data_IF_704223864632
#
_entry.id   IF_704223864632
#
_cell.length_a   1.000
_cell.length_b   1.000
_cell.length_c   1.000
_cell.angle_alpha   90.00
_cell.angle_beta   90.00
_cell.angle_gamma   90.00
#
_symmetry.space_group_name_H-M   'P 1'
#
loop_
_entity.id
_entity.type
_entity.pdbx_description
1 polymer ?
#
# COMPACT_ATOMS: atom_id res chain seq x y z
N UNK A 1 17.42 10.77 9.73
CA UNK A 1 17.52 9.29 9.92
C UNK A 1 18.65 9.10 9.06
N UNK A 2 19.15 8.07 10.48
CA UNK A 2 20.47 7.37 9.72
C UNK A 2 20.33 6.29 9.19
N UNK A 3 20.82 6.47 7.69
CA UNK A 3 20.89 5.65 7.11
C UNK A 3 20.28 5.73 5.07
N UNK A 4 20.06 7.22 5.20
CA UNK A 4 19.39 8.07 3.58
C UNK A 4 19.73 8.77 3.49
N UNK A 5 20.93 9.32 2.61
CA UNK A 5 21.76 10.31 2.52
C UNK A 5 20.67 11.05 1.52
N UNK A 6 19.66 10.93 1.17
CA UNK A 6 18.57 11.58 -0.07
C UNK A 6 18.20 12.78 0.69
N UNK A 7 18.37 13.83 -0.25
CA UNK A 7 17.95 15.45 0.35
C UNK A 7 16.51 15.48 0.80
N UNK A 8 15.68 14.78 0.07
CA UNK A 8 13.93 14.36 0.36
C UNK A 8 14.05 14.07 1.90
N UNK A 9 14.67 13.42 2.40
CA UNK A 9 14.56 12.70 3.80
C UNK A 9 15.04 13.67 5.01
N UNK A 10 15.35 14.36 4.12
CA UNK A 10 16.38 15.62 5.58
C UNK A 10 14.93 16.74 6.34
N UNK A 11 15.24 16.32 7.40
CA UNK A 11 14.00 17.44 8.17
C UNK A 11 15.13 18.09 9.21
N UNK A 12 14.90 19.02 9.29
CA UNK A 12 15.08 20.03 10.71
C UNK A 12 14.93 19.32 12.09
N UNK A 13 13.67 19.42 11.98
CA UNK A 13 13.01 18.55 13.06
C UNK A 13 11.49 17.64 12.76
N UNK A 14 10.70 17.42 14.19
CA UNK A 14 9.35 16.68 13.78
C UNK A 14 8.20 17.68 13.26
N UNK A 15 8.62 19.21 13.89
CA UNK A 15 7.47 20.13 13.23
C UNK A 15 7.99 20.24 12.00
N UNK A 16 8.73 20.14 11.40
CA UNK A 16 9.29 20.79 10.17
C UNK A 16 8.63 19.28 9.26
N UNK A 17 9.08 17.87 9.76
CA UNK A 17 8.71 17.03 9.43
C UNK A 17 6.56 16.57 9.08
N UNK A 18 6.31 16.83 9.85
CA UNK A 18 4.32 17.06 10.40
C UNK A 18 4.20 18.12 9.72
N UNK A 19 4.26 19.61 9.63
CA UNK A 19 4.04 20.52 8.63
C UNK A 19 4.40 20.06 7.21
N UNK A 20 5.50 19.45 6.77
CA UNK A 20 5.18 18.78 5.17
C UNK A 20 4.13 17.73 5.07
N UNK A 21 4.10 16.51 6.58
CA UNK A 21 2.78 15.31 6.36
C UNK A 21 1.45 16.18 5.92
N UNK A 22 1.63 17.40 6.92
CA UNK A 22 -0.26 17.60 6.99
C UNK A 22 0.01 18.43 5.33
N UNK A 23 1.33 19.19 4.98
CA UNK A 23 0.94 19.34 3.46
C UNK A 23 -0.02 18.64 2.43
N UNK A 24 0.55 17.16 2.32
CA UNK A 24 0.41 16.84 1.22
C UNK A 24 -0.64 15.96 1.32
N UNK A 25 -1.16 15.26 3.00
CA UNK A 25 -2.45 14.65 2.99
C UNK A 25 -3.37 15.18 3.29
N UNK A 26 -3.43 16.88 3.25
CA UNK A 26 -4.64 17.59 3.07
C UNK A 26 -5.17 17.64 1.48
N UNK A 27 -3.74 17.99 0.61
CA UNK A 27 -4.10 17.74 -0.57
C UNK A 27 -4.63 16.12 -1.19
N UNK A 28 -3.91 14.93 -0.64
CA UNK A 28 -4.48 13.87 -0.90
C UNK A 28 -6.10 13.95 -0.56
N UNK A 29 -6.27 14.38 0.80
CA UNK A 29 -7.82 13.94 1.27
C UNK A 29 -8.57 14.93 0.46
N UNK A 30 -8.26 16.08 -0.13
CA UNK A 30 -8.90 17.07 -0.94
C UNK A 30 -9.52 16.56 -2.48
N UNK A 31 -8.31 16.01 -2.97
CA UNK A 31 -8.80 14.94 -4.36
C UNK A 31 -9.29 13.79 -4.15
N UNK A 32 -8.94 13.27 -3.13
CA UNK A 32 -9.74 11.67 -2.75
C UNK A 32 -11.29 11.46 -2.76
N UNK A 33 -11.48 10.88 -4.21
CA UNK A 33 -12.91 10.38 -3.99
C UNK A 33 -13.65 10.08 -2.60
N UNK A 34 -15.07 10.51 -2.73
CA UNK A 34 -15.62 9.61 -0.90
C UNK A 34 -16.10 8.47 -1.35
N UNK A 35 -15.64 7.66 -2.99
CA UNK A 35 -15.69 6.27 -2.74
C UNK A 35 -14.09 5.96 -2.79
N UNK A 36 -12.99 6.80 -2.93
CA UNK A 36 -11.65 6.41 -2.29
C UNK A 36 -11.03 5.69 -1.07
N UNK A 37 -9.83 5.25 -1.33
CA UNK A 37 -9.18 4.78 -0.19
C UNK A 37 -7.88 5.43 -0.24
N UNK A 38 -6.96 5.79 0.81
CA UNK A 38 -5.49 5.95 0.91
C UNK A 38 -4.79 5.34 1.40
N UNK A 39 -3.49 4.76 1.20
CA UNK A 39 -2.69 4.04 1.81
C UNK A 39 -1.54 5.04 1.74
N UNK A 40 -0.63 4.71 3.41
CA UNK A 40 0.40 5.20 3.60
C UNK A 40 0.89 4.28 4.40
N UNK A 41 2.09 3.87 3.39
CA UNK A 41 3.73 3.10 4.22
C UNK A 41 4.51 3.85 4.96
N UNK A 42 5.26 3.85 6.55
CA UNK A 42 5.86 4.09 7.49
C UNK A 42 6.65 3.38 8.22
N UNK A 43 8.08 3.89 8.25
CA UNK A 43 8.77 3.07 9.39
C UNK A 43 7.97 3.09 11.18
N UNK A 44 8.70 2.07 11.72
CA UNK A 44 8.59 2.51 13.22
C UNK A 44 9.07 3.81 13.73
N UNK A 45 9.41 4.76 13.37
CA UNK A 45 9.88 6.20 13.52
C UNK A 45 8.85 6.87 13.59
N UNK A 46 8.43 6.79 12.00
CA UNK A 46 7.35 7.84 11.33
C UNK A 46 5.74 7.79 11.27
N UNK A 47 5.72 6.49 11.74
CA UNK A 47 3.98 5.54 11.02
C UNK A 47 3.17 6.19 11.83
N UNK A 48 3.57 6.48 13.38
CA UNK A 48 2.59 6.98 14.52
C UNK A 48 2.33 8.33 13.88
N UNK A 49 3.30 9.17 14.34
CA UNK A 49 3.18 10.62 13.64
C UNK A 49 2.52 10.34 12.54
N UNK A 50 2.33 9.87 11.33
CA UNK A 50 1.47 9.93 10.58
C UNK A 50 0.16 9.46 10.37
N UNK A 51 0.18 8.73 11.52
CA UNK A 51 -1.38 8.28 11.46
C UNK A 51 -2.29 9.15 12.43
N UNK A 52 -1.41 10.12 13.59
CA UNK A 52 -2.17 11.06 14.73
C UNK A 52 -2.44 12.01 12.86
N UNK A 53 -1.93 12.52 12.62
CA UNK A 53 -2.32 13.52 11.65
C UNK A 53 -3.31 13.34 10.59
N UNK A 54 -3.24 11.87 10.38
CA UNK A 54 -4.19 11.69 9.86
C UNK A 54 -5.38 11.60 9.86
N UNK A 55 -5.80 10.92 11.33
CA UNK A 55 -7.10 11.14 12.45
C UNK A 55 -7.63 12.67 12.29
N UNK A 56 -6.66 13.23 13.18
CA UNK A 56 -6.90 14.72 12.88
C UNK A 56 -6.98 15.33 11.86
N UNK A 57 -6.76 15.02 10.42
CA UNK A 57 -6.89 15.74 9.02
C UNK A 57 -8.75 14.86 8.85
N UNK A 58 -9.20 14.02 9.97
CA UNK A 58 -10.61 13.28 9.84
C UNK A 58 -10.49 12.24 8.52
N UNK A 59 -9.58 11.98 8.37
CA UNK A 59 -8.84 10.35 7.62
C UNK A 59 -9.69 9.26 8.45
N UNK A 60 -10.79 8.28 8.43
CA UNK A 60 -11.33 6.87 9.02
C UNK A 60 -10.42 5.70 8.56
N UNK A 61 -9.23 5.46 9.54
CA UNK A 61 -8.79 4.46 9.64
C UNK A 61 -9.69 2.88 9.63
N UNK A 62 -9.22 2.01 7.98
CA UNK A 62 -9.81 0.83 8.27
C UNK A 62 -9.24 -0.17 8.67
N UNK A 63 -7.49 -0.23 8.17
CA UNK A 63 -6.67 -1.49 8.76
C UNK A 63 -5.35 -0.67 8.91
N UNK A 64 -4.83 -1.30 9.80
CA UNK A 64 -3.58 -1.09 9.61
C UNK A 64 -2.90 -2.80 9.59
N UNK A 65 -1.80 -2.30 8.61
CA UNK A 65 -1.17 -3.55 8.19
C UNK A 65 -0.28 -3.82 8.50
N UNK A 66 0.67 -4.54 8.75
CA UNK A 66 2.27 -5.24 8.84
C UNK A 66 2.52 -5.72 7.77
N UNK A 67 3.51 -5.10 6.86
CA UNK A 67 4.21 -6.21 6.33
C UNK A 67 5.23 -6.64 6.75
N UNK A 68 5.63 -7.81 6.82
CA UNK A 68 6.39 -8.52 7.20
C UNK A 68 7.40 -8.96 6.31
N UNK A 69 8.51 -8.54 6.25
CA UNK A 69 9.53 -8.15 5.54
C UNK A 69 10.38 -10.04 5.97
N UNK A 70 9.63 -10.70 4.66
CA UNK A 70 10.52 -12.19 4.77
C UNK A 70 12.24 -12.31 4.68
N UNK A 71 12.61 -11.52 4.43
CA UNK A 71 14.35 -11.07 4.18
C UNK A 71 14.42 -10.09 5.01
N UNK A 72 14.69 -9.08 5.83
CA UNK A 72 14.77 -8.34 6.64
C UNK A 72 16.61 -7.81 6.42
N UNK A 73 16.78 -6.82 6.36
CA UNK A 73 18.08 -6.39 6.51
C UNK A 73 18.91 -6.71 7.95
N UNK A 74 19.79 -7.42 8.24
CA UNK A 74 19.95 -7.51 9.88
C UNK A 74 20.61 -5.95 10.28
N UNK A 75 20.37 -6.14 11.93
CA UNK A 75 20.92 -4.62 12.45
C UNK A 75 22.35 -5.47 12.90
N UNK A 76 23.42 -5.13 11.66
CA UNK A 76 24.69 -5.26 12.28
C UNK A 76 25.51 -4.97 13.01
N UNK A 77 25.21 -3.81 13.84
CA UNK A 77 25.25 -3.22 15.30
C UNK A 77 25.15 -3.79 16.63
N UNK A 78 24.19 -4.69 16.31
CA UNK A 78 23.81 -6.09 17.28
C UNK A 78 23.37 -4.64 18.87
N UNK A 79 23.02 -2.95 18.28
CA UNK A 79 22.44 -2.36 19.03
C UNK A 79 20.92 -2.24 19.64
N UNK A 80 19.63 -3.33 18.68
CA UNK A 80 18.65 -3.23 19.07
C UNK A 80 17.97 -4.53 17.69
N UNK A 81 16.49 -4.77 17.89
CA UNK A 81 15.90 -5.78 17.01
C UNK A 81 15.94 -5.44 15.28
N UNK A 82 16.37 -6.84 14.86
CA UNK A 82 16.26 -6.50 13.31
C UNK A 82 14.78 -5.82 13.01
N UNK A 83 14.81 -4.84 12.04
CA UNK A 83 13.61 -4.18 11.58
C UNK A 83 13.25 -5.08 10.66
N UNK A 84 12.38 -6.22 11.08
CA UNK A 84 11.47 -7.12 10.13
C UNK A 84 9.96 -6.94 9.65
N UNK A 85 9.46 -5.80 9.65
CA UNK A 85 8.69 -4.68 9.22
C UNK A 85 8.06 -3.61 9.49
N UNK A 86 7.28 -2.99 8.00
CA UNK A 86 7.24 -1.87 8.19
C UNK A 86 5.46 -1.62 8.64
N UNK A 87 4.77 -0.41 8.82
CA UNK A 87 3.34 -0.86 9.19
C UNK A 87 2.55 0.17 7.61
N UNK A 88 1.38 -0.06 7.20
CA UNK A 88 1.05 0.34 6.21
C UNK A 88 -0.03 0.53 6.99
N UNK A 89 -0.84 1.95 6.82
CA UNK A 89 -2.20 2.15 7.10
C UNK A 89 -3.20 2.78 5.29
N UNK A 90 -4.51 1.77 5.63
CA UNK A 90 -5.42 1.48 5.07
C UNK A 90 -6.50 3.01 5.29
N UNK A 91 -7.21 4.03 4.90
CA UNK A 91 -7.74 4.75 5.29
C UNK A 91 -9.04 5.49 4.59
N UNK A 92 -10.01 5.02 4.84
CA UNK A 92 -11.42 6.30 3.54
C UNK A 92 -11.14 7.67 3.95
N UNK A 93 -11.50 8.60 3.19
CA UNK A 93 -11.69 10.05 3.01
C UNK A 93 -12.04 10.48 4.56
N UNK A 94 -13.45 9.80 5.13
CA UNK A 94 -13.66 10.06 6.62
C UNK A 94 -14.63 8.88 6.88
N UNK A 95 -15.14 8.82 7.63
CA UNK A 95 -16.06 7.71 8.27
C UNK A 95 -17.30 7.60 7.45
N UNK A 96 -17.78 8.06 6.47
CA UNK A 96 -18.70 8.34 5.64
C UNK A 96 -18.42 7.28 4.18
N UNK A 97 -17.02 7.35 4.21
CA UNK A 97 -16.94 6.80 3.08
C UNK A 97 -16.86 5.04 2.84
N UNK A 98 -17.39 5.14 1.23
CA UNK A 98 -18.28 3.47 0.37
C UNK A 98 -16.93 3.22 0.07
N UNK A 99 -15.55 2.30 0.68
CA UNK A 99 -14.65 2.22 0.15
C UNK A 99 -15.14 0.70 -0.80
N UNK A 100 -13.59 0.72 -1.94
CA UNK A 100 -13.74 -0.52 -2.37
C UNK A 100 -13.17 -1.10 -1.45
N UNK A 101 -13.76 -3.11 -1.42
CA UNK A 101 -12.61 -4.14 -0.62
C UNK A 101 -13.19 -5.04 -1.40
N UNK A 102 -12.08 -5.35 -2.47
CA UNK A 102 -12.28 -6.54 -3.35
C UNK A 102 -12.33 -7.80 -2.55
N UNK A 103 -13.11 -8.49 -1.28
CA UNK A 103 -13.09 -9.63 -0.55
C UNK A 103 -12.87 -10.47 -1.46
N UNK A 104 -13.70 -10.90 -2.44
CA UNK A 104 -13.57 -12.65 -3.13
C UNK A 104 -11.98 -12.70 -3.66
N UNK A 105 -11.58 -11.39 -4.45
CA UNK A 105 -10.09 -11.44 -5.04
C UNK A 105 -9.01 -11.83 -4.36
N UNK A 106 -9.28 -11.02 -2.38
CA UNK A 106 -8.59 -11.14 -1.69
C UNK A 106 -8.56 -12.87 -0.98
N UNK A 107 -9.47 -13.69 -1.28
CA UNK A 107 -9.34 -14.66 -0.53
C UNK A 107 -8.90 -15.50 -1.53
N UNK A 108 -9.41 -15.38 -2.55
CA UNK A 108 -8.84 -16.36 -4.13
C UNK A 108 -7.14 -16.18 -3.80
N UNK A 109 -6.21 -15.21 -3.43
CA UNK A 109 -5.25 -14.99 -3.80
C UNK A 109 -4.56 -15.65 -2.49
N UNK A 110 -5.86 -15.78 -1.15
CA UNK A 110 -5.01 -16.66 0.22
C UNK A 110 -5.94 -18.07 0.16
N UNK A 111 -5.61 -18.61 -1.01
CA UNK A 111 -6.67 -20.04 -1.15
C UNK A 111 -7.59 -20.53 0.01
N UNK A 112 -8.20 -19.54 -0.68
CA UNK A 112 -10.15 -19.23 -0.80
C UNK A 112 -9.97 -19.22 0.95
N UNK A 113 -9.18 -18.58 2.17
CA UNK A 113 -8.87 -18.20 3.15
C UNK A 113 -9.34 -16.52 3.56
N UNK A 114 -9.79 -15.72 4.42
CA UNK A 114 -10.35 -14.88 4.03
C UNK A 114 -8.49 -13.77 4.96
N UNK A 115 -7.90 -13.26 3.56
CA UNK A 115 -6.83 -12.50 4.38
C UNK A 115 -6.57 -11.72 5.11
N UNK A 116 -5.38 -11.55 6.01
CA UNK A 116 -4.77 -11.34 7.34
C UNK A 116 -4.41 -9.65 7.25
N UNK A 117 -4.25 -8.98 8.21
CA UNK A 117 -3.38 -8.02 8.26
C UNK A 117 -2.22 -8.04 8.74
N UNK A 118 -1.23 -9.18 8.85
CA UNK A 118 0.05 -9.10 8.89
C UNK A 118 0.26 -9.95 6.96
N UNK A 119 0.86 -9.39 6.53
CA UNK A 119 1.42 -9.81 5.06
C UNK A 119 3.55 -10.50 4.77
N UNK A 120 3.56 -11.25 4.14
CA UNK A 120 4.85 -11.64 4.48
C UNK A 120 5.49 -11.74 2.90
N UNK A 121 6.27 -10.45 2.90
CA UNK A 121 6.58 -10.18 1.78
C UNK A 121 7.84 -9.54 1.37
N UNK A 122 8.66 -9.99 1.04
CA UNK A 122 9.92 -9.87 0.27
C UNK A 122 10.52 -8.60 0.34
N UNK A 123 11.65 -7.90 0.68
CA UNK A 123 12.27 -7.04 0.17
C UNK A 123 12.36 -7.03 -1.24
N UNK A 124 12.74 -5.62 -2.09
CA UNK A 124 12.52 -5.68 -3.67
C UNK A 124 14.01 -5.59 -3.52
N UNK A 125 14.23 -7.05 -4.18
CA UNK A 125 16.31 -7.60 -4.60
C UNK A 125 16.03 -8.01 -6.25
N UNK A 126 17.10 -8.51 -6.43
CA UNK A 126 17.68 -9.20 -7.60
C UNK A 126 17.01 -8.53 -9.13
N UNK A 127 16.15 -9.28 -9.73
CA UNK A 127 16.14 -8.44 -10.76
C UNK A 127 14.84 -7.59 -10.80
N UNK A 128 14.22 -7.23 -9.77
CA UNK A 128 12.96 -6.66 -9.34
C UNK A 128 13.67 -5.24 -9.33
N UNK A 129 14.96 -5.36 -8.70
CA UNK A 129 15.39 -4.01 -8.73
C UNK A 129 15.89 -3.58 -9.23
N UNK A 130 15.67 -2.32 -9.96
CA UNK A 130 16.49 -1.59 -10.51
C UNK A 130 17.32 -0.84 -10.25
N UNK A 131 18.66 -1.02 -11.49
CA UNK A 131 19.60 -0.92 -11.27
C UNK A 131 20.06 0.06 -12.59
N UNK A 132 20.94 1.13 -12.71
CA UNK A 132 21.66 1.57 -13.48
C UNK A 132 22.90 0.77 -14.28
N UNK A 133 22.89 1.59 -15.26
CA UNK A 133 23.78 0.82 -16.77
C UNK A 133 25.40 0.64 -15.37
N UNK A 134 25.68 1.38 -14.79
CA UNK A 134 27.09 0.53 -13.66
C UNK A 134 26.73 -0.69 -12.65
N UNK A 135 25.16 -1.11 -12.43
CA UNK A 135 24.54 -2.14 -11.50
C UNK A 135 24.40 -1.57 -10.64
N UNK A 136 24.38 -0.07 -9.87
CA UNK A 136 24.20 0.51 -8.90
C UNK A 136 22.78 0.50 -9.02
N UNK A 137 21.55 0.51 -7.50
CA UNK A 137 20.85 0.41 -7.34
C UNK A 137 20.21 2.01 -7.30
N UNK A 138 18.96 2.25 -8.35
CA UNK A 138 18.80 3.10 -9.39
C UNK A 138 18.32 4.04 -7.67
N UNK A 139 17.20 3.93 -7.00
CA UNK A 139 16.40 3.87 -5.55
C UNK A 139 17.08 3.15 -3.99
N UNK A 140 16.99 4.04 -3.35
CA UNK A 140 17.30 3.23 -2.05
C UNK A 140 16.60 2.70 -1.23
N UNK A 141 14.91 2.75 -1.45
CA UNK A 141 13.72 2.41 -1.08
C UNK A 141 12.62 2.30 -2.03
N UNK A 142 13.23 1.46 -2.93
CA UNK A 142 12.12 0.78 -3.80
C UNK A 142 11.41 -0.58 -3.39
N UNK A 143 10.02 -0.07 -3.25
CA UNK A 143 9.20 -1.36 -2.80
C UNK A 143 9.02 -2.68 -3.51
N UNK A 144 8.74 -3.46 -3.01
CA UNK A 144 8.40 -4.14 -3.83
C UNK A 144 7.13 -4.30 -4.93
N UNK A 145 7.03 -5.08 -5.67
CA UNK A 145 5.73 -5.06 -6.97
C UNK A 145 4.68 -6.08 -6.44
N UNK A 146 4.98 -7.15 -5.34
CA UNK A 146 3.85 -7.94 -4.97
C UNK A 146 2.89 -6.90 -3.84
N UNK A 147 3.68 -5.74 -2.69
CA UNK A 147 3.02 -5.34 -2.07
C UNK A 147 2.13 -4.29 -2.92
N UNK A 148 2.59 -3.30 -3.78
CA UNK A 148 1.34 -2.75 -4.52
C UNK A 148 0.89 -3.82 -5.02
N UNK A 149 0.87 -4.71 -5.65
CA UNK A 149 0.06 -5.48 -6.56
C UNK A 149 -1.54 -6.03 -5.35
N UNK A 150 -1.00 -6.17 -4.00
CA UNK A 150 -1.77 -6.54 -3.01
C UNK A 150 -2.55 -5.59 -2.75
N UNK A 151 -2.12 -4.58 -2.54
CA UNK A 151 -2.82 -3.17 -1.87
C UNK A 151 -3.81 -2.35 -3.47
N UNK A 152 -3.61 -2.14 -5.05
CA UNK A 152 -4.05 -1.63 -5.42
C UNK A 152 -5.23 -2.74 -5.95
N UNK A 153 -4.77 -4.13 -6.02
CA UNK A 153 -6.02 -4.83 -6.03
C UNK A 153 -6.69 -5.05 -5.26
N UNK A 154 -6.80 -4.99 -4.37
CA UNK A 154 -7.29 -4.94 -2.57
C UNK A 154 -8.76 -3.75 -2.85
N UNK A 155 -8.04 -2.48 -3.09
CA UNK A 155 -8.85 -1.53 -2.59
C UNK A 155 -9.27 -0.58 -4.11
N UNK A 156 -9.20 -1.26 -5.32
CA UNK A 156 -9.29 -0.53 -6.20
C UNK A 156 -9.96 -1.62 -7.47
N UNK A 157 -10.88 -1.10 -8.54
CA UNK A 157 -11.54 -1.48 -9.99
C UNK A 157 -10.77 -1.27 -10.89
N UNK A 158 -10.55 -2.52 -12.07
CA UNK A 158 -9.53 -1.63 -13.37
C UNK A 158 -10.74 -0.59 -13.93
N UNK A 159 -9.74 -0.01 -14.64
CA UNK A 159 -10.15 1.64 -14.86
C UNK A 159 -10.40 2.55 -13.53
N UNK A 160 -9.96 2.15 -12.67
CA UNK A 160 -9.95 3.68 -11.52
C UNK A 160 -8.58 4.24 -11.57
N UNK A 161 -8.59 5.20 -11.28
CA UNK A 161 -7.64 5.84 -11.21
C UNK A 161 -6.56 5.71 -10.23
N UNK A 162 -5.21 5.67 -10.19
CA UNK A 162 -4.53 5.26 -8.48
C UNK A 162 -3.43 6.33 -8.85
N UNK A 163 -3.27 7.39 -7.54
CA UNK A 163 -2.39 8.41 -7.58
C UNK A 163 -1.47 7.92 -6.93
N UNK A 164 -0.08 8.08 -7.19
CA UNK A 164 1.08 8.32 -6.12
C UNK A 164 1.74 9.76 -6.04
N UNK A 165 1.31 10.10 -4.82
CA UNK A 165 2.03 11.75 -4.91
C UNK A 165 3.83 11.54 -4.61
N UNK A 166 4.30 10.14 -4.76
CA UNK A 166 5.93 9.75 -4.25
C UNK A 166 6.33 8.65 -5.01
N UNK A 167 6.58 9.11 -6.34
CA UNK A 167 6.21 7.80 -7.46
C UNK A 167 7.47 7.34 -7.47
N UNK A 168 8.67 7.75 -7.13
CA UNK A 168 9.99 7.24 -7.12
C UNK A 168 10.34 6.66 -8.75
N UNK A 169 10.94 5.46 -8.63
CA UNK A 169 10.80 4.63 -9.62
C UNK A 169 9.67 4.18 -10.51
N UNK A 170 8.43 4.59 -10.17
CA UNK A 170 7.17 4.11 -10.42
C UNK A 170 6.89 2.85 -10.80
N UNK A 171 6.84 2.02 -9.34
CA UNK A 171 6.16 0.75 -8.64
C UNK A 171 4.65 0.40 -8.98
N UNK A 172 4.59 1.92 -8.00
CA UNK A 172 3.01 1.91 -8.31
C UNK A 172 2.24 1.81 -9.67
N UNK A 173 2.67 3.08 -10.61
CA UNK A 173 2.82 3.14 -12.05
C UNK A 173 2.59 1.91 -13.06
N UNK A 174 3.46 0.72 -13.02
CA UNK A 174 3.88 -0.67 -13.71
C UNK A 174 2.88 -1.34 -12.95
N UNK A 175 2.53 -1.48 -11.24
CA UNK A 175 1.11 -2.67 -11.08
C UNK A 175 0.03 -2.02 -11.24
N UNK A 176 -0.26 -0.79 -11.45
CA UNK A 176 -1.63 -0.63 -11.51
C UNK A 176 -1.58 -0.84 -13.39
N UNK A 177 -0.79 -0.23 -13.97
CA UNK A 177 -0.78 -0.43 -15.26
C UNK A 177 -1.31 -2.28 -16.13
N UNK A 178 -0.37 -2.99 -15.11
CA UNK A 178 -0.24 -4.15 -15.72
C UNK A 178 -1.67 -5.07 -15.07
N UNK A 179 -2.18 -4.87 -14.22
CA UNK A 179 -3.71 -4.90 -13.99
C UNK A 179 -4.63 -3.97 -14.44
N UNK A 180 -4.85 -3.73 -14.85
CA UNK A 180 -5.88 -2.65 -16.05
C UNK A 180 -6.27 -1.29 -15.19
N UNK A 181 -5.31 -0.82 -14.35
CA UNK A 181 -5.98 0.35 -13.64
C UNK A 181 -5.58 1.96 -14.05
N UNK A 182 -5.83 3.15 -14.26
CA UNK A 182 -5.31 3.86 -14.59
C UNK A 182 -4.03 4.68 -13.23
N UNK A 183 -3.14 5.17 -13.79
CA UNK A 183 -2.62 5.72 -12.94
C UNK A 183 -1.81 7.47 -13.24
N UNK A 184 -1.53 8.24 -12.08
CA UNK A 184 -0.91 9.57 -12.06
C UNK A 184 0.01 9.40 -10.61
N UNK A 185 1.43 8.92 -11.25
CA UNK A 185 2.56 9.60 -10.40
C UNK A 185 3.27 10.83 -10.84
N UNK A 186 3.57 11.22 -9.28
CA UNK A 186 3.83 12.47 -9.58
C UNK A 186 5.76 12.42 -8.92
N UNK A 187 6.77 13.08 -9.07
CA UNK A 187 8.41 13.03 -8.57
C UNK A 187 8.78 13.98 -9.15
N UNK A 188 9.51 14.22 -8.26
CA UNK A 188 10.30 15.81 -8.46
C UNK A 188 11.86 15.23 -9.16
N UNK A 189 12.40 14.31 -9.05
CA UNK A 189 13.51 13.80 -9.12
C UNK A 189 13.94 13.48 -10.72
N UNK A 190 14.43 13.93 -11.29
CA UNK A 190 14.80 13.63 -13.13
C UNK A 190 14.98 12.50 -13.42
N UNK A 191 16.06 11.90 -12.54
CA UNK A 191 16.95 10.56 -12.63
C UNK A 191 15.21 9.27 -12.45
N UNK A 192 14.83 9.55 -11.30
CA UNK A 192 14.00 8.21 -10.73
C UNK A 192 12.54 8.74 -12.23
N UNK A 193 12.12 10.10 -12.44
CA UNK A 193 11.24 10.14 -14.08
C UNK A 193 11.83 9.29 -14.94
N UNK A 194 12.78 9.20 -15.60
CA UNK A 194 13.62 8.32 -16.59
C UNK A 194 13.62 7.20 -16.02
N UNK A 195 14.01 6.79 -14.89
CA UNK A 195 13.77 5.11 -14.74
C UNK A 195 12.38 4.90 -15.15
N UNK A 196 11.46 5.62 -14.08
CA UNK A 196 9.91 5.30 -14.17
C UNK A 196 9.15 5.09 -15.60
N UNK A 197 9.46 6.01 -16.23
CA UNK A 197 9.35 6.26 -17.89
C UNK A 197 9.95 4.67 -18.78
N UNK A 198 10.78 4.80 -18.18
CA UNK A 198 11.64 3.08 -19.08
C UNK A 198 10.89 2.20 -18.79
N UNK A 199 10.82 1.74 -17.31
CA UNK A 199 9.97 0.47 -16.70
C UNK A 199 8.58 0.71 -17.46
N UNK A 200 7.93 2.00 -17.22
CA UNK A 200 6.42 2.18 -17.77
C UNK A 200 6.24 1.49 -19.27
N UNK A 201 7.28 1.98 -20.19
CA UNK A 201 7.53 1.73 -21.77
C UNK A 201 7.31 -0.30 -21.52
N UNK A 202 7.61 -0.71 -20.61
CA UNK A 202 8.06 -1.84 -20.88
C UNK A 202 6.93 -3.05 -20.75
N UNK A 203 6.30 -2.27 -19.04
CA UNK A 203 4.69 -2.78 -18.66
C UNK A 203 3.39 -3.26 -19.65
N UNK A 204 3.52 -4.75 -19.63
CA UNK A 204 1.92 -4.60 -20.74
C UNK A 204 0.58 -4.77 -19.59
N UNK A 205 -0.09 -4.78 -19.90
CA UNK A 205 -1.14 -5.14 -19.10
C UNK A 205 -1.61 -7.02 -19.31
N UNK A 206 -2.04 -7.09 -18.02
CA UNK A 206 -2.50 -8.61 -17.92
C UNK A 206 -3.32 -8.60 -17.52
N UNK A 207 -4.90 -8.75 -18.39
CA UNK A 207 -5.85 -9.32 -17.71
C UNK A 207 -6.33 -10.47 -17.72
N UNK A 208 -6.52 -10.83 -16.02
CA UNK A 208 -6.30 -12.80 -16.12
C UNK A 208 -7.60 -12.23 -14.98
N UNK A 209 -8.01 -13.94 -14.90
CA UNK A 209 -9.06 -14.37 -13.62
C UNK A 209 -9.30 -13.38 -12.52
N UNK A 210 -7.94 -13.05 -12.16
CA UNK A 210 -8.00 -12.44 -10.74
C UNK A 210 -8.11 -10.96 -11.11
N UNK A 211 -8.36 -10.57 -11.96
CA UNK A 211 -8.39 -9.27 -12.43
C UNK A 211 -9.96 -8.80 -12.61
N UNK A 212 -10.25 -9.91 -13.36
CA UNK A 212 -12.06 -9.98 -13.94
C UNK A 212 -12.91 -10.33 -12.00
N UNK A 213 -12.55 -11.02 -11.04
CA UNK A 213 -12.70 -11.44 -9.87
C UNK A 213 -13.15 -10.25 -9.19
N UNK A 214 -11.86 -9.04 -9.26
CA UNK A 214 -12.20 -7.66 -8.63
C UNK A 214 -13.33 -6.13 -9.47
N UNK A 215 -14.06 -7.36 -10.58
CA UNK A 215 -15.54 -6.60 -10.58
C UNK A 215 -16.50 -7.00 -10.17
N UNK A 216 -16.37 -8.59 -9.41
CA UNK A 216 -17.92 -9.23 -8.62
C UNK A 216 -18.19 -7.99 -8.11
N UNK A 217 -19.62 -7.88 -7.41
CA UNK A 217 -20.07 -7.36 -6.45
C UNK A 217 -19.58 -7.85 -4.93
N UNK A 218 -19.90 -6.86 -4.18
CA UNK A 218 -19.52 -7.95 -2.60
C UNK A 218 -20.77 -8.63 -2.84
N UNK A 219 -20.36 -9.99 -1.54
CA UNK A 219 -21.24 -10.80 -1.40
C UNK A 219 -22.48 -10.01 -0.47
N UNK A 220 -23.79 -10.59 -0.33
CA UNK A 220 -24.96 -10.54 0.42
C UNK A 220 -24.13 -10.42 2.00
N UNK A 221 -24.61 -8.95 2.51
CA UNK A 221 -24.15 -9.39 4.40
C UNK A 221 -25.04 -10.41 4.68
N UNK A 222 -24.74 -11.18 5.24
CA UNK A 222 -25.64 -12.33 6.07
C UNK A 222 -25.62 -12.07 7.45
N UNK A 223 -26.70 -11.71 8.05
CA UNK A 223 -27.09 -11.39 9.50
C UNK A 223 -26.11 -12.38 10.32
N UNK A 224 -25.72 -12.27 11.84
CA UNK A 224 -25.27 -13.14 12.52
C UNK A 224 -26.60 -14.07 12.60
N UNK A 225 -27.29 -13.83 12.85
CA UNK A 225 -28.70 -14.45 13.42
C UNK A 225 -28.96 -15.44 12.00
N UNK A 226 -29.03 -15.31 10.90
CA UNK A 226 -29.12 -16.01 9.91
C UNK A 226 -28.43 -17.75 9.46
N UNK A 227 -27.04 -17.05 10.35
CA UNK A 227 -25.85 -17.86 10.23
C UNK A 227 -26.20 -19.24 11.42
N UNK A 228 -26.29 -18.77 12.13
CA UNK A 228 -27.01 -19.57 13.83
C UNK A 228 -27.84 -20.34 13.22
N UNK A 229 -28.92 -19.50 12.65
CA UNK A 229 -30.63 -20.20 12.48
C UNK A 229 -29.90 -21.75 11.25
N UNK A 230 -29.06 -21.36 10.72
CA UNK A 230 -28.56 -22.00 9.55
C UNK A 230 -27.78 -23.15 10.12
N UNK A 231 -27.73 -23.08 11.07
CA UNK A 231 -25.89 -24.01 11.84
C UNK A 231 -24.68 -23.61 11.51
N UNK A 232 -24.58 -22.97 10.80
CA UNK A 232 -23.24 -22.55 9.96
C UNK A 232 -22.59 -21.88 10.91
N UNK A 233 -22.78 -21.40 11.91
CA UNK A 233 -22.23 -21.27 13.25
C UNK A 233 -22.07 -21.44 14.45
N UNK A 234 -21.77 -22.14 15.53
CA UNK A 234 -22.29 -21.73 16.82
C UNK A 234 -22.02 -20.67 17.63
N UNK A 235 -22.54 -20.69 18.77
CA UNK A 235 -23.06 -19.24 19.69
C UNK A 235 -21.31 -19.04 20.15
N UNK A 236 -20.81 -20.07 20.33
CA UNK A 236 -19.23 -19.95 20.74
C UNK A 236 -18.69 -19.34 19.54
N UNK A 237 -18.97 -19.54 18.40
CA UNK A 237 -18.23 -18.93 17.33
C UNK A 237 -18.17 -17.71 16.97
N UNK A 238 -19.56 -17.33 17.52
CA UNK A 238 -19.94 -15.54 17.38
C UNK A 238 -19.52 -14.86 18.45
N UNK A 239 -18.57 -14.91 19.39
CA UNK A 239 -18.09 -14.11 20.34
C UNK A 239 -16.76 -13.62 20.08
N UNK A 240 -15.70 -13.78 18.81
CA UNK A 240 -15.20 -13.36 18.04
C UNK A 240 -15.44 -13.11 16.54
#
# INVERSE_FOLDING_TARGET
>A
FNGVEDKWDKFSGFEEYDNFCIGWLKECQRILKITGSIWVIGSFQNIFRIGKIMQDLGFWILNDIIWHKTNPVPNFGGTRFCNAHETLLWCGKNKKTKYTFNYKTMKYLNNDKQEKSVWNIGLCIGNERLKDDSGVKVHSTQKPEELLYKIILSSSKPNDLVLDPFFGTGTTGAVAKRIGRNYIGIEREEKYIYYAEKRLKEVKAEINEITELSLEAKPPKVPMKKLLERGLLTEEQSLY
#
